data_IF_499210223754
#
_entry.id   IF_499210223754
#
_cell.length_a   1.000
_cell.length_b   1.000
_cell.length_c   1.000
_cell.angle_alpha   90.00
_cell.angle_beta   90.00
_cell.angle_gamma   90.00
#
_symmetry.space_group_name_H-M   'P 1'
#
loop_
_entity.id
_entity.type
_entity.pdbx_description
1 polymer ?
#
# COMPACT_ATOMS: atom_id res chain seq x y z
N UNK A 1 6.39 10.81 9.03
CA UNK A 1 5.67 12.22 8.52
C UNK A 1 4.96 11.55 6.88
N UNK A 2 3.61 11.32 6.55
CA UNK A 2 3.03 10.66 5.42
C UNK A 2 3.12 12.49 4.81
N UNK A 3 3.54 12.40 3.32
CA UNK A 3 4.08 13.53 2.40
C UNK A 3 2.46 14.02 2.11
N UNK A 4 1.73 14.56 2.78
CA UNK A 4 0.67 15.67 2.70
C UNK A 4 0.84 16.30 1.21
N UNK A 5 1.93 16.73 0.87
CA UNK A 5 2.73 17.05 -0.83
C UNK A 5 2.50 15.98 -1.82
N UNK A 6 2.41 14.68 -1.67
CA UNK A 6 2.52 13.79 -2.77
C UNK A 6 0.83 13.31 -2.93
N UNK A 7 0.33 13.95 -3.98
CA UNK A 7 -0.84 13.38 -4.34
C UNK A 7 -1.19 11.79 -4.20
N UNK A 8 -0.40 10.94 -4.65
CA UNK A 8 -0.34 9.94 -4.63
C UNK A 8 0.27 8.52 -3.77
N UNK A 9 0.11 9.33 -2.21
CA UNK A 9 0.75 8.41 -1.54
C UNK A 9 0.04 8.92 -0.51
N UNK A 10 0.06 7.45 0.30
CA UNK A 10 -0.92 7.42 1.87
C UNK A 10 0.79 6.92 3.00
N UNK A 11 0.25 7.38 4.20
CA UNK A 11 0.81 6.63 5.25
C UNK A 11 0.20 5.37 6.07
N UNK A 12 0.50 4.21 6.36
CA UNK A 12 0.17 2.93 6.84
C UNK A 12 -0.46 2.97 7.98
N UNK A 13 -1.46 3.04 8.21
CA UNK A 13 -2.53 2.57 9.48
C UNK A 13 -2.40 1.67 10.25
N UNK A 14 -3.13 0.35 9.54
CA UNK A 14 -2.55 -0.81 9.97
C UNK A 14 -1.85 -1.71 8.82
N UNK A 15 -1.57 -3.02 9.45
CA UNK A 15 -1.14 -4.02 8.71
C UNK A 15 -1.08 -5.37 9.55
N UNK A 16 -1.07 -6.65 8.32
CA UNK A 16 -1.43 -7.63 9.06
C UNK A 16 -0.25 -8.69 7.95
N UNK A 17 0.56 -10.06 8.48
CA UNK A 17 1.22 -10.62 7.79
C UNK A 17 0.41 -11.40 7.44
N UNK A 18 0.43 -11.77 5.76
CA UNK A 18 -0.87 -12.75 5.68
C UNK A 18 0.33 -14.25 5.40
N UNK A 19 0.24 -15.13 6.03
CA UNK A 19 1.13 -16.54 5.22
C UNK A 19 1.14 -16.45 4.43
N UNK A 20 2.03 -16.97 3.38
CA UNK A 20 2.50 -16.90 2.08
C UNK A 20 1.85 -16.17 1.20
N UNK A 21 1.37 -15.36 1.33
CA UNK A 21 0.64 -14.00 0.53
C UNK A 21 1.37 -12.76 0.80
N UNK A 22 2.35 -12.37 2.30
CA UNK A 22 2.50 -11.26 2.04
C UNK A 22 2.66 -10.57 3.10
N UNK A 23 2.10 -8.78 3.04
CA UNK A 23 1.90 -7.94 3.69
C UNK A 23 0.70 -7.27 3.55
N UNK A 24 -0.42 -7.68 4.63
CA UNK A 24 -1.87 -6.39 3.99
C UNK A 24 -1.40 -5.21 4.31
N UNK A 25 -1.30 -4.32 4.10
CA UNK A 25 -1.53 -2.84 4.60
C UNK A 25 -2.96 -1.76 4.17
N UNK A 26 -3.28 -1.67 5.29
CA UNK A 26 -4.62 -0.20 5.39
C UNK A 26 -3.82 0.95 5.69
N UNK A 27 -4.12 1.81 4.72
CA UNK A 27 -4.06 3.33 4.67
C UNK A 27 -4.74 3.84 5.58
N UNK A 28 -3.77 4.93 6.17
CA UNK A 28 -4.45 6.17 7.01
C UNK A 28 -5.40 7.07 6.45
N UNK A 29 -6.15 7.42 7.43
CA UNK A 29 -6.91 8.51 7.07
C UNK A 29 -5.81 10.01 6.80
N UNK A 30 -7.15 10.71 5.38
CA UNK A 30 -7.66 10.25 4.51
C UNK A 30 -7.16 9.17 3.66
N UNK A 31 -8.24 8.28 3.21
CA UNK A 31 -7.27 7.48 2.27
C UNK A 31 -7.19 8.01 0.83
N UNK A 32 -6.20 7.33 0.23
CA UNK A 32 -5.72 7.84 -1.43
C UNK A 32 -6.71 7.84 -2.53
N UNK A 33 -7.53 8.37 -3.26
CA UNK A 33 -8.52 9.08 -3.91
C UNK A 33 -8.15 7.83 -5.27
N UNK A 34 -6.88 7.55 -5.57
CA UNK A 34 -6.18 6.86 -6.27
C UNK A 34 -6.82 5.47 -5.94
N UNK A 35 -6.77 4.97 -4.89
CA UNK A 35 -6.76 3.57 -4.21
C UNK A 35 -8.24 3.16 -5.02
N UNK A 36 -9.73 3.90 -5.43
CA UNK A 36 -10.85 3.31 -5.68
C UNK A 36 -10.94 3.18 -7.42
N UNK A 37 -9.81 3.64 -8.00
CA UNK A 37 -9.72 3.49 -9.74
C UNK A 37 -9.21 2.37 -10.15
N UNK A 38 -8.50 1.41 -9.48
CA UNK A 38 -7.86 0.28 -10.34
C UNK A 38 -8.80 -0.98 -9.69
N UNK A 39 -9.27 -1.98 -10.66
CA UNK A 39 -10.05 -3.21 -10.28
C UNK A 39 -9.66 -3.99 -9.11
N UNK A 40 -10.23 -4.47 -8.52
CA UNK A 40 -10.05 -5.39 -7.25
C UNK A 40 -8.91 -6.28 -7.51
N UNK A 41 -8.00 -6.76 -7.10
CA UNK A 41 -7.15 -8.12 -7.37
C UNK A 41 -6.04 -7.93 -8.90
N UNK A 42 -6.04 -6.18 -9.33
CA UNK A 42 -5.19 -6.05 -9.72
C UNK A 42 -3.93 -5.37 -9.43
N UNK A 43 -3.09 -5.69 -10.36
CA UNK A 43 -1.63 -4.92 -9.71
C UNK A 43 -1.32 -3.45 -9.83
N UNK A 44 -0.32 -2.86 -8.50
CA UNK A 44 -0.18 -1.92 -8.75
C UNK A 44 1.03 -1.32 -8.45
N UNK A 45 2.06 -0.86 -9.10
CA UNK A 45 3.24 -0.56 -8.67
C UNK A 45 3.47 0.57 -7.44
N UNK A 46 4.12 0.45 -6.77
CA UNK A 46 4.21 1.13 -5.33
C UNK A 46 5.86 1.50 -5.02
N UNK A 47 5.84 2.42 -4.85
CA UNK A 47 7.35 3.18 -3.33
C UNK A 47 7.00 2.86 -2.23
N UNK A 48 7.97 1.87 -1.81
CA UNK A 48 8.02 2.10 0.05
C UNK A 48 9.16 3.39 0.09
N UNK A 49 8.28 3.51 1.43
CA UNK A 49 9.65 4.71 1.67
C UNK A 49 9.54 4.74 3.13
N UNK A 50 10.50 4.42 4.08
CA UNK A 50 11.10 4.53 5.34
C UNK A 50 11.96 4.95 5.87
N UNK A 51 12.01 5.38 7.24
CA UNK A 51 12.67 6.23 7.29
C UNK A 51 14.71 5.49 7.51
N UNK A 52 15.45 6.62 7.15
CA UNK A 52 16.85 6.10 7.30
C UNK A 52 17.51 5.29 6.03
N UNK A 53 15.93 4.62 5.34
CA UNK A 53 16.30 3.45 4.34
C UNK A 53 16.25 3.89 3.15
N UNK A 54 16.68 3.64 1.89
CA UNK A 54 16.77 3.99 0.68
C UNK A 54 14.91 3.34 -0.07
N UNK A 55 14.33 4.20 -0.60
CA UNK A 55 13.34 3.32 -1.16
C UNK A 55 12.69 2.13 -2.04
N UNK A 56 12.23 1.28 -1.51
CA UNK A 56 12.12 0.39 -1.93
C UNK A 56 10.82 0.30 -3.23
N UNK A 57 10.73 -0.19 -4.51
CA UNK A 57 10.00 -0.63 -4.88
C UNK A 57 9.52 -2.01 -5.08
N UNK A 58 7.98 -1.89 -5.13
CA UNK A 58 6.92 -3.20 -5.03
C UNK A 58 6.06 -3.48 -5.47
N UNK A 59 5.59 -4.75 -6.13
CA UNK A 59 3.95 -4.38 -6.49
C UNK A 59 3.38 -4.90 -5.68
N UNK A 60 1.85 -4.37 -5.30
CA UNK A 60 0.52 -5.08 -5.30
C UNK A 60 -0.54 -5.04 -5.38
N UNK A 61 -1.24 -6.28 -5.01
CA UNK A 61 -2.60 -6.22 -5.18
C UNK A 61 -3.80 -5.43 -4.74
N UNK A 62 -4.44 -4.72 -5.17
CA UNK A 62 -6.04 -3.98 -4.54
C UNK A 62 -6.73 -4.90 -4.16
N UNK A 63 -6.77 -5.40 -2.83
CA UNK A 63 -7.67 -5.94 -1.63
C UNK A 63 -9.04 -5.10 -1.51
N UNK A 64 -9.92 -6.08 -0.98
CA UNK A 64 -10.98 -5.69 -0.38
C UNK A 64 -11.04 -6.06 1.30
N UNK A 65 -11.20 -5.37 2.50
CA UNK A 65 -11.22 -6.56 3.61
C UNK A 65 -12.64 -5.59 3.91
N UNK A 66 -13.25 -6.41 4.94
CA UNK A 66 -14.63 -6.42 5.59
C UNK A 66 -14.38 -6.49 7.26
N UNK A 67 -14.50 -5.96 7.87
CA UNK A 67 -14.41 -5.84 9.14
C UNK A 67 -15.90 -6.34 9.85
N UNK A 68 -16.10 -7.00 10.54
CA UNK A 68 -17.40 -7.36 11.34
C UNK A 68 -18.10 -5.91 11.52
N UNK A 69 -19.27 -5.34 11.29
CA UNK A 69 -20.09 -4.35 11.55
C UNK A 69 -19.43 -3.17 10.80
N UNK A 70 -18.27 -3.27 10.03
CA UNK A 70 -17.68 -2.25 9.47
C UNK A 70 -17.97 -1.53 7.89
N UNK A 71 -17.91 -0.96 7.12
CA UNK A 71 -18.04 -0.75 5.61
C UNK A 71 -16.73 -1.77 4.92
N UNK A 72 -16.48 -2.20 4.52
CA UNK A 72 -15.46 -2.59 3.38
C UNK A 72 -14.49 -1.65 3.24
N UNK A 73 -13.32 -1.79 3.41
CA UNK A 73 -11.96 -0.44 2.78
C UNK A 73 -10.97 -1.49 1.93
N UNK A 74 -10.65 -0.33 1.00
CA UNK A 74 -9.73 -0.96 0.52
C UNK A 74 -8.39 -1.11 0.84
N UNK A 75 -7.31 -2.14 -0.13
CA UNK A 75 -6.33 -2.48 0.86
C UNK A 75 -5.06 -2.76 -0.53
N UNK A 76 -4.13 -3.05 0.55
CA UNK A 76 -3.03 -2.98 -0.65
C UNK A 76 -2.01 -4.04 0.16
N UNK A 77 -2.12 -6.02 -0.64
CA UNK A 77 -1.91 -6.51 -0.48
C UNK A 77 -0.06 -7.06 -1.12
N UNK A 78 0.68 -6.28 -0.44
CA UNK A 78 2.45 -6.58 -0.82
C UNK A 78 3.01 -7.63 -1.65
N UNK A 79 3.25 -7.61 -2.57
CA UNK A 79 3.79 -9.13 -3.06
C UNK A 79 4.90 -9.89 -2.81
N UNK A 80 5.84 -8.72 -1.72
CA UNK A 80 6.47 -9.58 -0.72
C UNK A 80 6.64 -8.61 0.13
N UNK A 81 7.22 -9.59 1.71
CA UNK A 81 6.92 -9.16 3.05
C UNK A 81 8.41 -7.93 2.99
N UNK A 82 8.34 -6.79 3.20
CA UNK A 82 9.30 -5.59 2.86
C UNK A 82 10.28 -6.23 4.31
N UNK A 83 10.38 -7.10 5.15
CA UNK A 83 10.32 -6.95 6.38
C UNK A 83 9.88 -5.81 7.41
N UNK A 84 10.62 -5.72 8.46
CA UNK A 84 9.87 -5.17 9.52
C UNK A 84 9.69 -3.62 9.34
N UNK A 85 8.19 -3.62 9.02
CA UNK A 85 7.64 -1.83 8.87
C UNK A 85 8.23 -0.67 10.24
N UNK A 86 9.20 -0.27 10.01
CA UNK A 86 8.49 1.02 11.47
C UNK A 86 7.13 1.23 11.69
N UNK A 87 6.46 1.28 12.97
CA UNK A 87 5.38 1.73 13.18
C UNK A 87 5.05 3.06 12.62
N UNK A 88 6.09 4.13 13.10
CA UNK A 88 5.74 5.22 12.70
C UNK A 88 6.57 5.91 11.27
N UNK A 89 6.34 7.07 10.48
CA UNK A 89 6.99 7.20 8.96
C UNK A 89 7.10 6.27 8.07
N UNK A 90 6.90 5.12 7.81
CA UNK A 90 6.29 4.40 6.63
C UNK A 90 5.42 4.97 5.99
N UNK A 91 5.30 4.80 4.50
CA UNK A 91 4.41 5.69 3.71
C UNK A 91 4.81 5.02 2.06
N UNK A 92 3.49 4.96 1.32
CA UNK A 92 3.50 4.37 0.14
C UNK A 92 2.81 5.05 -0.53
N UNK A 93 3.92 5.34 -2.09
CA UNK A 93 3.45 6.04 -3.39
C UNK A 93 3.06 5.34 -4.08
N UNK A 94 2.38 5.77 -5.03
CA UNK A 94 2.13 5.09 -6.18
C UNK A 94 2.57 5.88 -7.09
N UNK A 95 3.15 4.97 -8.27
CA UNK A 95 4.18 5.25 -9.33
C UNK A 95 2.70 5.34 -10.61
N UNK A 96 2.62 5.94 -11.02
CA UNK A 96 1.55 6.36 -11.71
C UNK A 96 2.08 6.07 -13.55
N UNK A 97 3.69 6.44 -13.57
CA UNK A 97 3.97 5.99 -14.36
C UNK A 97 5.23 5.02 -14.65
N UNK A 98 4.44 3.96 -14.04
CA UNK A 98 5.34 2.49 -14.70
C UNK A 98 4.89 1.71 -15.69
N UNK A 99 6.15 1.94 -16.45
CA UNK A 99 5.61 1.20 -18.05
C UNK A 99 5.15 -0.22 -18.08
N UNK A 100 3.72 -0.41 -17.78
CA UNK A 100 3.30 -1.76 -18.27
C UNK A 100 4.65 -3.04 -18.31
N UNK A 101 4.93 -3.19 -17.63
CA UNK A 101 5.59 -4.45 -17.27
C UNK A 101 5.95 -5.55 -16.55
N UNK A 102 4.94 -6.49 -17.03
CA UNK A 102 5.14 -8.21 -17.12
C UNK A 102 4.08 -8.48 -15.93
N UNK A 103 3.50 -9.58 -16.90
CA UNK A 103 3.20 -10.57 -17.60
C UNK A 103 1.79 -10.30 -18.36
#
# INVERSE_FOLDING_TARGET
MAPSAVPDAFGIAHRWRVPGLGLLVLPAAPEPAWLAAPALHSGVALRLHRPETPPLLLVATVEEIAFAGQPAAQALLLDADPGKLPAIGSWLELLTNMPEYLH
#
